data_IF_584225410284
#
_entry.id   IF_584225410284
#
_cell.length_a   1.000
_cell.length_b   1.000
_cell.length_c   1.000
_cell.angle_alpha   90.00
_cell.angle_beta   90.00
_cell.angle_gamma   90.00
#
_symmetry.space_group_name_H-M   'P 1'
#
loop_
_entity.id
_entity.type
_entity.pdbx_description
1 polymer ?
#
# COMPACT_ATOMS: atom_id res chain seq x y z
N UNK A 1 -23.14 7.74 44.63
CA UNK A 1 -22.52 8.49 43.72
C UNK A 1 -21.46 8.45 42.98
N UNK A 2 -19.86 8.46 43.76
CA UNK A 2 -19.11 8.51 43.09
C UNK A 2 -18.55 6.69 42.61
N UNK A 3 -19.91 5.45 42.76
CA UNK A 3 -19.34 4.80 42.17
C UNK A 3 -19.59 4.41 40.38
N UNK A 4 -21.36 5.69 40.55
CA UNK A 4 -22.15 5.51 39.09
C UNK A 4 -21.31 6.27 38.48
N UNK A 5 -20.46 7.46 38.50
CA UNK A 5 -20.08 8.40 38.03
C UNK A 5 -18.45 7.63 37.38
N UNK A 6 -17.98 6.23 38.12
CA UNK A 6 -17.00 5.62 37.42
C UNK A 6 -17.02 4.62 36.71
N UNK A 7 -18.37 4.53 36.67
CA UNK A 7 -19.09 3.27 35.25
C UNK A 7 -19.43 4.16 34.42
N UNK A 8 -19.72 4.73 33.87
CA UNK A 8 -19.80 6.07 33.11
C UNK A 8 -18.62 6.36 32.15
N UNK A 9 -17.89 6.46 32.92
CA UNK A 9 -16.49 7.12 32.17
C UNK A 9 -15.59 5.28 31.36
N UNK A 10 -16.32 4.45 32.53
CA UNK A 10 -15.38 3.13 31.36
C UNK A 10 -16.59 2.83 30.11
N UNK A 11 -17.44 2.95 30.14
CA UNK A 11 -18.66 2.91 29.21
C UNK A 11 -18.08 3.74 28.08
N UNK A 12 -17.72 5.36 28.19
CA UNK A 12 -17.27 6.06 27.29
C UNK A 12 -15.54 5.70 26.74
N UNK A 13 -14.74 5.01 27.24
CA UNK A 13 -13.78 4.30 26.85
C UNK A 13 -13.57 3.34 26.16
N UNK A 14 -14.89 2.41 25.79
CA UNK A 14 -14.91 1.27 24.98
C UNK A 14 -15.26 1.69 23.88
N UNK A 15 -16.56 2.70 23.65
CA UNK A 15 -16.76 2.90 22.53
C UNK A 15 -15.75 3.64 21.42
N UNK A 16 -14.80 3.67 21.44
CA UNK A 16 -13.33 4.42 20.45
C UNK A 16 -12.83 3.54 19.87
N UNK A 17 -12.54 1.89 19.82
CA UNK A 17 -12.04 0.88 19.47
C UNK A 17 -13.05 0.06 17.98
N UNK A 18 -12.95 1.29 16.67
CA UNK A 18 -13.34 0.61 15.47
C UNK A 18 -12.00 -0.02 15.29
N UNK A 19 -12.04 -1.69 15.84
CA UNK A 19 -10.85 -2.44 14.75
C UNK A 19 -11.64 -2.10 13.05
N UNK A 20 -11.24 -2.02 12.22
CA UNK A 20 -11.37 -2.00 10.79
C UNK A 20 -11.47 -3.85 10.37
N UNK A 21 -12.33 -3.58 10.38
CA UNK A 21 -12.51 -5.73 9.38
C UNK A 21 -11.94 -5.32 8.00
N UNK A 22 -11.11 -6.07 7.18
CA UNK A 22 -10.82 -6.79 6.14
C UNK A 22 -12.52 -6.66 5.05
N UNK A 23 -13.15 -7.49 5.35
CA UNK A 23 -14.21 -7.23 5.04
C UNK A 23 -15.09 -6.31 4.24
N UNK A 24 -15.11 -5.50 5.23
CA UNK A 24 -15.91 -3.95 5.28
C UNK A 24 -15.94 -3.69 4.15
N UNK A 25 -14.34 -3.54 3.64
CA UNK A 25 -13.74 -2.08 2.16
C UNK A 25 -13.02 -3.45 0.84
N UNK A 26 -13.02 -4.61 1.11
CA UNK A 26 -11.80 -5.12 0.59
C UNK A 26 -12.23 -6.47 0.06
N UNK A 27 -12.10 -6.74 -0.78
CA UNK A 27 -11.85 -8.34 -1.96
C UNK A 27 -10.93 -9.05 -1.70
N UNK A 28 -10.55 -10.60 -1.27
CA UNK A 28 -9.64 -11.44 -0.96
C UNK A 28 -8.73 -11.57 -2.74
N UNK A 29 -8.26 -10.23 -2.97
CA UNK A 29 -7.73 -9.96 -4.10
C UNK A 29 -6.76 -9.09 -3.85
N UNK A 30 -5.53 -8.96 -4.64
CA UNK A 30 -4.76 -7.93 -5.21
C UNK A 30 -4.70 -7.09 -5.14
N UNK A 31 -4.92 -5.78 -5.72
CA UNK A 31 -4.64 -4.60 -6.65
C UNK A 31 -3.03 -4.34 -6.44
N UNK A 32 -2.46 -4.36 -7.65
CA UNK A 32 -0.84 -4.75 -8.03
C UNK A 32 -1.12 -3.03 -8.63
N UNK A 33 -0.20 -1.62 -8.18
CA UNK A 33 -0.60 -0.72 -8.37
C UNK A 33 1.49 -0.41 -8.95
N UNK A 34 1.29 -0.35 -10.62
CA UNK A 34 2.87 0.31 -11.00
C UNK A 34 2.85 1.61 -11.02
N UNK A 35 4.10 2.49 -11.05
CA UNK A 35 4.37 3.89 -10.63
C UNK A 35 5.76 3.78 -11.29
N UNK A 36 5.17 5.02 -11.88
CA UNK A 36 6.76 5.71 -12.32
C UNK A 36 6.97 6.67 -11.87
N UNK A 37 8.30 6.98 -10.97
CA UNK A 37 8.97 7.96 -9.97
C UNK A 37 9.82 8.58 -10.75
N UNK A 38 9.68 9.52 -11.16
CA UNK A 38 10.20 10.45 -11.74
C UNK A 38 11.58 11.78 -11.41
N UNK A 39 12.34 12.23 -12.08
CA UNK A 39 12.80 13.45 -11.46
C UNK A 39 14.38 13.56 -11.46
N UNK A 40 15.11 14.45 -10.89
CA UNK A 40 16.28 14.83 -10.56
C UNK A 40 16.42 15.09 -9.09
N UNK A 41 17.72 15.67 -8.87
CA UNK A 41 17.73 16.18 -7.21
C UNK A 41 17.32 17.02 -7.19
N UNK A 42 16.19 17.71 -8.05
CA UNK A 42 15.56 19.48 -7.55
C UNK A 42 14.07 18.78 -7.61
N UNK A 43 13.84 17.98 -8.25
CA UNK A 43 12.36 17.81 -8.60
C UNK A 43 11.86 16.59 -8.60
N UNK A 44 10.97 16.05 -8.10
CA UNK A 44 10.58 14.91 -8.14
C UNK A 44 9.22 14.68 -8.33
N UNK A 45 8.28 13.36 -9.40
CA UNK A 45 6.86 13.51 -9.81
C UNK A 45 6.43 11.99 -9.74
N UNK A 46 5.68 11.69 -9.56
CA UNK A 46 5.33 10.48 -9.61
C UNK A 46 4.13 10.45 -10.68
N UNK A 47 3.58 9.34 -11.23
CA UNK A 47 2.90 8.75 -12.47
C UNK A 47 2.32 7.13 -12.40
N UNK A 48 1.16 7.04 -12.52
CA UNK A 48 0.71 6.04 -12.58
C UNK A 48 1.29 5.19 -14.04
N UNK A 49 1.33 3.97 -13.60
CA UNK A 49 1.71 3.33 -15.21
C UNK A 49 0.31 1.99 -15.75
N UNK A 50 0.53 1.37 -14.81
CA UNK A 50 -0.58 0.37 -14.58
C UNK A 50 -1.27 -0.10 -13.29
N UNK A 51 -2.48 -0.84 -13.38
CA UNK A 51 -2.79 -1.37 -12.48
C UNK A 51 -3.47 -2.87 -12.62
N UNK A 52 -3.02 -3.93 -11.80
CA UNK A 52 -3.37 -4.78 -11.88
C UNK A 52 -3.90 -5.79 -10.79
N UNK A 53 -5.15 -6.51 -11.27
CA UNK A 53 -5.20 -7.30 -10.51
C UNK A 53 -4.82 -9.20 -9.99
N UNK A 54 -4.05 -9.27 -8.63
CA UNK A 54 -3.64 -10.38 -8.32
C UNK A 54 -5.03 -11.40 -7.74
N UNK A 55 -4.96 -12.57 -7.80
CA UNK A 55 -6.28 -13.70 -7.68
C UNK A 55 -6.10 -13.58 -5.85
N UNK A 56 -5.57 -13.27 -5.07
CA UNK A 56 -5.32 -13.26 -3.54
C UNK A 56 -4.96 -12.66 -3.23
N UNK A 57 -4.79 -12.02 -1.75
CA UNK A 57 -4.36 -11.20 -0.88
C UNK A 57 -3.51 -11.73 -0.16
N UNK A 58 -2.50 -12.00 -0.32
CA UNK A 58 -1.50 -12.22 0.89
C UNK A 58 -1.39 -11.63 2.06
N UNK A 59 -1.04 -9.92 2.07
CA UNK A 59 -1.17 -8.87 3.03
C UNK A 59 -2.20 -9.27 4.19
N UNK A 60 -1.23 -8.62 5.26
CA UNK A 60 -2.42 -8.26 6.39
C UNK A 60 -4.10 -8.23 6.44
N UNK A 61 -4.90 -8.84 7.11
CA UNK A 61 -5.98 -8.31 7.42
C UNK A 61 -6.50 -7.02 8.37
N UNK A 62 -5.25 -7.13 9.11
CA UNK A 62 -5.38 -6.41 10.74
C UNK A 62 -4.14 -4.88 10.54
N UNK A 63 -4.41 -4.32 11.43
CA UNK A 63 -3.78 -3.00 10.94
C UNK A 63 -3.76 -2.34 9.91
N UNK A 64 -4.81 -2.10 9.64
CA UNK A 64 -4.95 -1.61 7.83
C UNK A 64 -4.30 -0.32 7.54
N UNK A 65 -5.15 0.53 8.31
CA UNK A 65 -5.11 1.79 8.70
C UNK A 65 -3.63 2.38 9.33
N UNK A 66 -3.15 1.49 9.82
CA UNK A 66 -1.51 1.80 10.81
C UNK A 66 -0.20 1.41 9.73
N UNK A 67 0.72 1.94 10.03
CA UNK A 67 1.98 1.84 9.55
C UNK A 67 3.05 1.08 10.59
N UNK A 68 3.75 0.46 10.48
CA UNK A 68 4.61 -0.18 11.78
C UNK A 68 5.85 0.54 11.68
N UNK A 69 6.45 1.46 10.45
CA UNK A 69 7.54 2.43 10.01
C UNK A 69 7.31 2.85 9.30
N UNK A 70 7.47 4.56 9.56
CA UNK A 70 7.38 5.18 9.01
C UNK A 70 7.51 5.58 7.15
N UNK A 71 8.83 4.61 6.95
CA UNK A 71 9.22 4.97 5.33
C UNK A 71 9.80 6.06 5.21
N UNK A 72 10.54 6.17 4.04
CA UNK A 72 10.68 7.27 3.28
C UNK A 72 9.69 7.45 2.43
N UNK A 73 9.00 6.72 1.40
CA UNK A 73 7.20 6.46 1.16
C UNK A 73 6.56 6.17 1.46
N UNK A 74 5.10 6.63 1.66
CA UNK A 74 4.13 5.76 2.12
C UNK A 74 2.84 5.46 0.65
N UNK A 75 2.04 5.14 1.15
CA UNK A 75 1.10 4.61 0.34
C UNK A 75 -0.46 4.74 1.51
N UNK A 76 -1.67 5.25 0.78
CA UNK A 76 -2.53 5.84 2.03
C UNK A 76 -3.83 5.12 0.11
N UNK A 77 -4.30 4.35 1.12
CA UNK A 77 -5.83 4.06 0.47
C UNK A 77 -7.38 4.52 1.37
N UNK A 78 -7.98 5.42 0.49
CA UNK A 78 -9.02 5.80 0.76
C UNK A 78 -10.29 5.04 0.33
N UNK A 79 -11.24 5.15 1.26
CA UNK A 79 -12.61 4.85 0.42
C UNK A 79 -13.22 6.24 -0.27
N UNK A 80 -13.81 6.24 -1.25
CA UNK A 80 -13.90 7.68 -1.84
C UNK A 80 -15.01 8.22 -1.62
N UNK A 81 -16.20 7.37 -0.77
CA UNK A 81 -17.33 7.63 -0.15
C UNK A 81 -17.20 8.86 0.71
N UNK A 82 -16.69 8.16 1.90
CA UNK A 82 -16.43 8.46 2.85
C UNK A 82 -14.94 9.03 3.56
N UNK A 83 -14.18 9.13 2.61
CA UNK A 83 -12.47 9.59 2.61
C UNK A 83 -11.85 9.12 4.04
N UNK A 84 -12.69 7.82 4.32
CA UNK A 84 -11.44 7.06 5.43
C UNK A 84 -10.53 6.33 4.91
N UNK A 85 -9.63 6.35 5.79
CA UNK A 85 -8.05 5.82 5.29
C UNK A 85 -8.47 4.13 5.70
N UNK A 86 -8.48 3.61 4.55
CA UNK A 86 -9.04 2.29 4.74
C UNK A 86 -7.27 0.90 4.74
N UNK A 87 -6.51 1.59 3.78
CA UNK A 87 -5.41 1.00 4.15
C UNK A 87 -3.97 1.84 4.16
N UNK A 88 -3.05 1.36 4.73
CA UNK A 88 -1.94 2.29 4.61
C UNK A 88 -0.68 1.60 4.37
N UNK A 89 0.37 1.77 3.81
CA UNK A 89 1.40 1.07 3.68
C UNK A 89 2.63 1.85 3.41
N UNK A 90 4.08 1.32 3.97
CA UNK A 90 5.17 2.41 3.73
C UNK A 90 6.83 1.33 3.48
N UNK A 91 7.66 2.17 2.62
CA UNK A 91 8.56 2.00 1.72
C UNK A 91 9.61 2.90 2.00
N UNK A 92 10.58 2.49 0.93
CA UNK A 92 11.74 2.99 0.65
C UNK A 92 11.98 2.46 -0.91
N UNK A 93 12.47 3.69 -1.74
CA UNK A 93 13.05 3.04 -2.97
C UNK A 93 14.25 3.29 -3.53
N UNK A 94 14.67 2.57 -4.69
CA UNK A 94 16.04 2.73 -5.48
C UNK A 94 15.97 4.43 -6.01
N UNK A 95 14.98 4.59 -6.47
CA UNK A 95 14.91 5.88 -7.10
C UNK A 95 15.18 7.00 -5.94
N UNK A 96 14.86 7.35 -4.44
CA UNK A 96 15.12 7.97 -3.42
C UNK A 96 17.00 7.79 -3.41
N UNK A 97 17.53 6.58 -3.44
CA UNK A 97 18.99 6.29 -2.97
C UNK A 97 19.69 6.69 -4.42
N UNK A 98 19.28 6.78 -5.68
CA UNK A 98 19.56 7.48 -6.79
C UNK A 98 19.66 9.01 -6.80
N UNK A 99 18.68 9.60 -6.10
CA UNK A 99 18.60 11.23 -6.07
C UNK A 99 19.30 12.11 -5.82
N UNK A 100 19.89 11.17 -4.47
CA UNK A 100 21.79 11.29 -4.04
C UNK A 100 23.03 11.23 -4.68
N UNK A 101 22.86 10.77 -5.99
CA UNK A 101 24.03 10.33 -6.96
C UNK A 101 24.28 11.66 -7.61
N UNK A 102 25.46 11.52 -8.12
CA UNK A 102 25.78 12.93 -9.17
C UNK A 102 25.35 13.07 -10.15
N UNK A 103 24.60 11.48 -10.92
CA UNK A 103 23.78 11.67 -12.32
C UNK A 103 22.39 12.39 -11.91
N UNK A 104 21.98 11.90 -11.20
CA UNK A 104 20.49 13.17 -10.50
C UNK A 104 20.79 14.69 -10.26
N UNK A 105 22.00 15.40 -10.39
CA UNK A 105 22.40 16.24 -10.51
C UNK A 105 21.99 16.80 -11.90
N UNK A 106 22.62 15.97 -13.21
CA UNK A 106 22.62 16.54 -14.28
C UNK A 106 21.97 15.78 -14.88
N UNK A 107 20.96 14.86 -15.28
CA UNK A 107 20.14 13.87 -15.86
C UNK A 107 18.96 13.38 -14.89
N UNK A 108 17.54 13.95 -15.31
CA UNK A 108 16.11 13.33 -15.03
C UNK A 108 15.87 12.03 -15.86
N UNK A 109 15.71 11.30 -14.56
CA UNK A 109 15.49 10.03 -15.11
C UNK A 109 14.09 9.35 -14.61
N UNK A 110 13.34 8.05 -14.94
CA UNK A 110 12.40 7.48 -14.75
C UNK A 110 12.54 6.22 -14.01
N UNK A 111 11.94 5.98 -12.96
CA UNK A 111 12.01 4.59 -12.26
C UNK A 111 11.11 3.60 -11.93
N UNK A 112 10.72 2.30 -12.11
CA UNK A 112 9.68 1.58 -12.12
C UNK A 112 9.67 1.55 -10.08
N UNK A 113 8.44 1.44 -9.90
CA UNK A 113 7.91 0.93 -8.88
C UNK A 113 6.30 0.44 -7.98
N UNK A 114 6.45 -0.90 -8.15
CA UNK A 114 5.65 -1.55 -7.96
C UNK A 114 4.70 -1.72 -6.50
N UNK A 115 3.73 -1.68 -5.88
CA UNK A 115 3.05 -2.01 -4.78
C UNK A 115 1.55 -3.11 -4.59
N UNK A 116 1.39 -3.22 -3.86
CA UNK A 116 0.34 -4.20 -3.43
C UNK A 116 -0.46 -3.60 -2.44
N UNK A 117 -1.58 -3.27 -2.47
CA UNK A 117 -2.79 -3.31 -1.92
C UNK A 117 -3.72 -4.68 -2.11
N UNK A 118 -4.57 -4.10 -0.64
CA UNK A 118 -6.18 -5.22 -0.70
C UNK A 118 -6.89 -4.43 -1.85
N UNK A 119 -7.55 -5.30 -2.66
CA UNK A 119 -8.34 -5.10 -3.72
C UNK A 119 -9.78 -4.29 -3.05
N UNK A 120 -10.10 -3.30 -3.30
CA UNK A 120 -11.00 -2.56 -2.73
C UNK A 120 -13.01 -3.04 -3.57
N UNK A 121 -13.50 -2.99 -2.52
CA UNK A 121 -14.81 -3.25 -2.92
C UNK A 121 -15.73 -2.27 -4.05
N UNK A 122 -15.34 -0.92 -3.20
CA UNK A 122 -16.07 0.34 -3.61
C UNK A 122 -14.68 1.24 -4.15
N UNK A 123 -14.75 2.15 -4.85
CA UNK A 123 -14.30 3.60 -5.68
C UNK A 123 -13.20 3.79 -4.52
N UNK A 124 -11.72 3.88 -4.41
CA UNK A 124 -11.09 4.34 -3.50
C UNK A 124 -10.24 5.21 -4.09
N UNK A 125 -10.00 5.96 -3.09
CA UNK A 125 -8.79 7.54 -3.53
C UNK A 125 -6.98 6.68 -2.82
N UNK A 126 -6.17 7.00 -4.00
CA UNK A 126 -5.19 5.91 -3.43
C UNK A 126 -4.12 7.26 -3.81
N UNK A 127 -3.30 7.58 -2.56
CA UNK A 127 -2.43 8.79 -2.37
C UNK A 127 -1.04 7.83 -2.05
N UNK A 128 0.38 8.47 -2.90
CA UNK A 128 1.68 8.08 -2.84
C UNK A 128 2.31 9.33 -2.10
N UNK A 129 2.66 8.77 -1.28
CA UNK A 129 3.84 10.28 -0.90
C UNK A 129 5.24 9.88 -0.93
N UNK A 130 6.04 10.90 -1.17
CA UNK A 130 8.08 10.45 -0.93
C UNK A 130 8.17 11.66 -0.10
N UNK A 131 9.01 11.46 0.94
CA UNK A 131 9.66 12.14 1.84
C UNK A 131 10.99 12.12 1.29
N UNK A 132 11.79 13.68 1.94
CA UNK A 132 12.66 13.55 2.25
C UNK A 132 13.23 13.09 3.76
N UNK A 133 15.30 13.00 3.94
CA UNK A 133 15.67 12.14 4.92
C UNK A 133 15.32 13.37 5.74
N UNK A 134 14.74 14.19 6.15
CA UNK A 134 13.95 15.34 6.98
C UNK A 134 12.90 15.53 7.39
N UNK A 135 11.84 14.11 6.96
CA UNK A 135 10.22 13.96 6.79
C UNK A 135 9.73 14.96 6.34
N UNK A 136 10.06 15.57 5.62
CA UNK A 136 9.45 16.92 4.48
C UNK A 136 8.84 15.74 3.19
N UNK A 137 7.38 16.32 2.71
CA UNK A 137 7.03 15.96 1.23
C UNK A 137 8.06 16.02 0.44
N UNK A 138 8.09 15.56 -0.74
CA UNK A 138 9.32 15.77 -1.57
C UNK A 138 8.33 15.99 -2.81
N UNK A 139 7.17 14.61 -3.03
CA UNK A 139 6.29 15.14 -3.62
C UNK A 139 5.30 14.05 -3.71
N UNK A 140 3.82 14.05 -4.07
CA UNK A 140 2.82 13.20 -3.74
C UNK A 140 2.11 13.24 -5.11
N UNK A 141 1.49 11.99 -5.21
CA UNK A 141 0.42 11.62 -6.70
C UNK A 141 -0.84 10.98 -6.09
N UNK A 142 -2.18 11.56 -6.63
CA UNK A 142 -3.41 10.75 -5.86
C UNK A 142 -4.25 10.49 -7.49
N UNK A 143 -5.33 9.54 -7.22
CA UNK A 143 -5.21 8.99 -8.01
C UNK A 143 -6.91 8.08 -7.84
N UNK A 144 -8.16 7.18 -8.20
CA UNK A 144 -9.28 7.18 -7.94
C UNK A 144 -9.21 5.79 -9.15
N UNK A 145 -9.24 4.80 -8.12
CA UNK A 145 -9.14 3.30 -8.17
C UNK A 145 -10.18 3.03 -8.49
N UNK A 146 -11.19 2.62 -9.91
CA UNK A 146 -13.04 2.15 -9.56
C UNK A 146 -12.43 0.57 -9.67
N UNK A 147 -12.82 -0.18 -8.76
CA UNK A 147 -12.56 -1.71 -8.86
C UNK A 147 -13.27 -2.41 -10.13
N UNK A 148 -14.64 -1.79 -10.69
CA UNK A 148 -14.88 -1.97 -11.78
C UNK A 148 -14.03 -1.83 -13.43
N UNK A 149 -13.27 -1.16 -13.66
CA UNK A 149 -12.47 -0.86 -14.75
C UNK A 149 -12.05 -1.71 -14.95
N UNK A 150 -12.20 -1.85 -16.12
CA UNK A 150 -11.99 -3.37 -17.28
C UNK A 150 -10.51 -2.82 -17.86
N UNK A 151 -9.90 -1.88 -17.62
CA UNK A 151 -8.47 -1.20 -17.89
C UNK A 151 -7.51 -2.61 -16.72
N UNK A 152 -8.20 -2.75 -15.96
CA UNK A 152 -7.43 -3.18 -14.54
C UNK A 152 -7.09 -4.54 -14.90
N UNK A 153 -5.14 -4.67 -15.06
CA UNK A 153 -5.02 -5.84 -15.88
C UNK A 153 -4.99 -7.15 -15.15
N UNK A 154 -5.82 -8.28 -15.56
CA UNK A 154 -5.46 -9.49 -14.20
C UNK A 154 -4.53 -10.39 -14.71
N UNK A 155 -3.76 -10.61 -13.80
CA UNK A 155 -2.69 -11.38 -13.67
C UNK A 155 -2.69 -12.54 -12.88
N UNK A 156 -1.74 -13.29 -13.16
CA UNK A 156 -1.89 -14.81 -12.17
C UNK A 156 -2.92 -15.45 -11.69
N UNK A 157 -3.56 -15.44 -13.28
CA UNK A 157 -4.53 -16.69 -13.43
C UNK A 157 -4.25 -17.81 -14.64
N UNK A 158 -3.29 -17.41 -15.45
CA UNK A 158 -2.93 -18.76 -16.48
C UNK A 158 -0.97 -18.21 -16.54
N UNK A 159 -0.13 -19.15 -16.88
CA UNK A 159 0.94 -19.13 -16.56
C UNK A 159 1.99 -19.21 -15.77
N UNK A 160 1.63 -19.39 -14.40
CA UNK A 160 1.97 -19.31 -13.03
C UNK A 160 3.60 -19.86 -13.22
N UNK A 161 4.40 -18.99 -12.83
CA UNK A 161 5.68 -19.97 -13.17
C UNK A 161 5.83 -20.56 -12.27
N UNK A 162 6.76 -22.05 -12.57
CA UNK A 162 7.01 -23.27 -11.62
C UNK A 162 7.35 -22.78 -10.16
N UNK A 163 6.80 -23.10 -9.13
CA UNK A 163 7.23 -23.06 -8.04
C UNK A 163 7.51 -24.13 -6.93
N UNK A 164 7.97 -24.32 -5.92
CA UNK A 164 8.23 -25.09 -4.78
C UNK A 164 8.04 -24.41 -3.70
N UNK A 165 7.04 -24.94 -2.33
CA UNK A 165 6.96 -24.83 -0.91
C UNK A 165 8.72 -24.91 -0.47
N UNK A 166 9.56 -24.39 -0.16
CA UNK A 166 10.31 -24.22 0.78
C UNK A 166 10.16 -24.78 2.56
N UNK A 167 9.08 -23.76 3.10
CA UNK A 167 8.41 -23.71 3.77
C UNK A 167 6.83 -23.52 3.88
N UNK A 168 5.93 -24.51 4.21
CA UNK A 168 4.71 -23.96 4.04
C UNK A 168 4.32 -24.03 5.74
N UNK A 169 3.91 -22.97 6.87
CA UNK A 169 3.66 -23.80 7.58
C UNK A 169 1.79 -23.22 8.16
N UNK A 170 1.33 -22.25 6.90
CA UNK A 170 -0.13 -21.96 7.31
C UNK A 170 -0.87 -21.43 5.99
N UNK A 171 -1.46 -21.15 5.73
CA UNK A 171 -2.65 -20.45 4.81
C UNK A 171 -1.37 -18.54 4.99
N UNK A 172 -2.34 -18.06 3.51
CA UNK A 172 -1.51 -16.82 3.14
C UNK A 172 -2.24 -15.88 4.13
N UNK A 173 -3.43 -15.94 5.05
CA UNK A 173 -3.70 -14.85 5.67
C UNK A 173 -3.51 -14.88 7.10
N UNK A 174 -2.45 -16.03 7.29
CA UNK A 174 -2.27 -16.89 8.29
C UNK A 174 -0.81 -16.20 8.71
N UNK A 175 -0.02 -16.17 7.98
CA UNK A 175 0.97 -16.54 7.52
C UNK A 175 2.12 -15.52 6.61
N UNK A 176 3.14 -15.17 6.88
CA UNK A 176 4.46 -13.60 6.14
C UNK A 176 5.02 -14.74 4.94
N UNK A 177 4.09 -14.37 3.93
CA UNK A 177 4.64 -15.29 2.89
C UNK A 177 5.75 -14.33 1.82
N UNK A 178 7.23 -14.79 1.82
CA UNK A 178 8.58 -14.69 1.89
C UNK A 178 8.66 -15.49 0.28
N UNK A 179 8.68 -15.26 -0.76
CA UNK A 179 9.12 -15.63 -1.96
C UNK A 179 10.92 -15.30 -2.61
N UNK A 180 10.95 -16.28 -2.63
CA UNK A 180 12.49 -16.52 -3.44
C UNK A 180 12.69 -16.69 -4.97
N UNK A 181 13.20 -15.83 -5.23
CA UNK A 181 13.01 -15.78 -7.23
C UNK A 181 14.64 -15.72 -7.59
N UNK A 182 14.55 -16.80 -8.62
CA UNK A 182 15.97 -16.89 -9.31
C UNK A 182 16.20 -15.68 -10.16
N UNK A 183 17.19 -15.23 -10.13
CA UNK A 183 18.18 -14.18 -11.05
C UNK A 183 19.71 -14.68 -11.63
N UNK A 184 20.07 -15.08 -12.93
CA UNK A 184 21.33 -15.49 -13.28
C UNK A 184 20.59 -16.74 -14.33
#
# INVERSE_FOLDING_TARGET
>A
MKQICSILLFFLISAGSYAQNFADYFQNKTLRVDYIFTGNNKQQAIYLDELSQLPSWAGREHHLSELPLEGNGQIIVRDLATRQCIYKTSFSSLFQEWLSTDEAKETAKGFENTFLLPYPKQPAEVEIVLFSPRKEVMTSFKHIVRPDDILIHKRGTSHVTPHRYILQSGNEKECIDVAILAEG
#
